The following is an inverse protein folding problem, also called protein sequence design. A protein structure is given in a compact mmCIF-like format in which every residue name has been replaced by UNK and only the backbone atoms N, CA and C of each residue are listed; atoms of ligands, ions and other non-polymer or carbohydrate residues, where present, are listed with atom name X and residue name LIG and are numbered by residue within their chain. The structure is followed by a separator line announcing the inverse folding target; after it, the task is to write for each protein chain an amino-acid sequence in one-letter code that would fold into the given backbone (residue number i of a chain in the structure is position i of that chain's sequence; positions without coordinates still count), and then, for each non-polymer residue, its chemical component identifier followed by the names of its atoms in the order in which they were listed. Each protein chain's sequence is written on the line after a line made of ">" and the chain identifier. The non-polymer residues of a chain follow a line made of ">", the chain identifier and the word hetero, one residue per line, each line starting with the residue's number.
data_IF_339458415741
#
_entry.id   IF_339458415741
#
_cell.length_a   1.000
_cell.length_b   1.000
_cell.length_c   1.000
_cell.angle_alpha   90.00
_cell.angle_beta   90.00
_cell.angle_gamma   90.00
#
_symmetry.space_group_name_H-M   'P 1'
#
loop_
_entity.id
_entity.type
_entity.pdbx_description
1 polymer ?
#
# COMPACT_ATOMS: atom_id res chain seq x y z
N UNK A 1 -6.71 -10.33 -11.62
CA UNK A 1 -5.84 -8.85 -12.23
C UNK A 1 -4.92 -8.28 -11.55
N UNK A 2 -5.53 -7.69 -10.57
CA UNK A 2 -4.45 -7.07 -9.16
C UNK A 2 -3.12 -7.62 -8.95
N UNK A 3 -3.74 -9.22 -8.21
CA UNK A 3 -2.29 -9.83 -7.56
C UNK A 3 -1.37 -10.56 -8.57
N UNK A 4 -1.88 -10.47 -9.83
CA UNK A 4 -1.42 -10.92 -11.37
C UNK A 4 -0.43 -9.78 -11.86
N UNK A 5 -0.60 -8.99 -11.63
CA UNK A 5 0.20 -7.43 -12.53
C UNK A 5 1.09 -7.36 -11.12
N UNK A 6 0.36 -7.41 -9.83
CA UNK A 6 1.99 -7.12 -8.70
C UNK A 6 3.00 -8.36 -8.75
N UNK A 7 2.48 -9.38 -8.90
CA UNK A 7 3.67 -10.45 -9.41
C UNK A 7 4.42 -10.02 -10.44
N UNK A 8 4.12 -9.39 -11.78
CA UNK A 8 5.00 -9.28 -12.91
C UNK A 8 5.75 -7.77 -12.14
N UNK A 9 5.10 -6.60 -11.20
CA UNK A 9 5.51 -5.22 -11.38
C UNK A 9 6.36 -5.48 -10.15
N UNK A 10 6.25 -5.73 -8.88
CA UNK A 10 6.77 -5.72 -8.10
C UNK A 10 8.13 -6.14 -7.26
N UNK A 11 8.42 -7.36 -8.41
CA UNK A 11 9.75 -7.95 -8.24
C UNK A 11 11.08 -6.86 -8.95
N UNK A 12 10.46 -5.62 -10.30
CA UNK A 12 11.13 -4.74 -11.03
C UNK A 12 11.02 -3.54 -10.51
N UNK A 13 10.47 -3.71 -9.14
CA UNK A 13 10.90 -2.32 -8.48
C UNK A 13 9.47 -1.58 -8.59
N UNK A 14 8.43 -1.92 -9.31
CA UNK A 14 7.40 -0.79 -10.26
C UNK A 14 5.89 -1.59 -9.04
N UNK A 15 4.99 -0.09 -8.77
CA UNK A 15 3.53 -1.01 -7.84
C UNK A 15 2.75 -0.25 -8.94
N UNK A 16 1.62 -0.63 -9.41
CA UNK A 16 0.15 -0.33 -9.69
C UNK A 16 -0.76 -0.35 -8.65
N UNK A 17 -1.65 0.57 -8.98
CA UNK A 17 -3.26 0.21 -8.81
C UNK A 17 -4.58 0.65 -9.81
N UNK A 18 -5.30 0.05 -9.59
CA UNK A 18 -6.64 0.49 -10.19
C UNK A 18 -6.80 2.04 -9.58
N UNK A 19 -7.64 2.48 -10.83
CA UNK A 19 -7.50 4.05 -10.66
C UNK A 19 -8.93 4.35 -11.24
N UNK A 20 -9.41 3.04 -11.63
CA UNK A 20 -11.00 3.26 -11.87
C UNK A 20 -11.29 1.96 -13.40
N UNK A 21 -12.73 1.60 -13.05
CA UNK A 21 -13.11 0.55 -13.23
C UNK A 21 -14.72 1.41 -14.12
N UNK A 22 -14.80 1.21 -15.62
CA UNK A 22 -15.89 1.51 -16.11
C UNK A 22 -16.11 -0.07 -16.65
N UNK A 23 -17.52 0.20 -16.57
CA UNK A 23 -18.51 -1.08 -16.99
C UNK A 23 -19.66 -0.88 -17.41
N UNK A 24 -19.81 0.30 -17.98
CA UNK A 24 -21.00 0.94 -19.22
C UNK A 24 -20.40 0.49 -20.53
N UNK A 25 -20.53 -0.29 -21.58
CA UNK A 25 -20.04 -0.98 -22.48
C UNK A 25 -18.98 -1.13 -22.80
N UNK A 26 -18.01 -1.25 -23.01
CA UNK A 26 -16.93 -2.49 -23.27
C UNK A 26 -16.33 -1.91 -21.89
N UNK A 27 -15.98 -3.51 -21.20
CA UNK A 27 -15.54 -3.44 -19.78
C UNK A 27 -13.71 -2.28 -20.17
N UNK A 28 -13.47 -1.39 -18.87
CA UNK A 28 -11.93 -0.85 -19.08
C UNK A 28 -11.75 -1.08 -17.41
N UNK A 29 -10.20 -1.22 -17.56
CA UNK A 29 -9.92 -0.91 -16.10
C UNK A 29 -8.65 -0.11 -16.29
N UNK A 30 -8.65 0.97 -15.80
CA UNK A 30 -7.42 2.36 -15.71
C UNK A 30 -6.32 1.78 -14.19
N UNK A 31 -5.08 1.46 -15.22
CA UNK A 31 -3.80 1.48 -13.94
C UNK A 31 -3.18 2.35 -14.14
N UNK A 32 -2.71 2.74 -12.57
CA UNK A 32 -1.65 4.29 -12.98
C UNK A 32 -0.79 3.87 -11.96
N UNK A 33 0.29 4.60 -12.10
CA UNK A 33 1.69 3.92 -10.70
C UNK A 33 1.45 4.42 -9.81
N UNK A 34 2.09 3.52 -8.93
CA UNK A 34 1.55 3.97 -7.12
C UNK A 34 1.91 5.28 -6.90
N UNK A 35 3.39 5.91 -7.31
CA UNK A 35 3.80 7.32 -6.91
C UNK A 35 3.35 8.17 -8.48
N UNK A 36 2.17 7.87 -8.68
CA UNK A 36 1.65 8.98 -9.32
C UNK A 36 0.45 10.31 -8.91
N UNK A 37 0.54 11.32 -9.55
CA UNK A 37 -0.42 12.29 -9.26
C UNK A 37 0.90 13.40 -8.00
N UNK A 38 0.24 14.57 -7.71
CA UNK A 38 0.73 15.24 -6.58
C UNK A 38 0.32 14.71 -5.40
N UNK A 39 2.04 15.04 -4.81
CA UNK A 39 2.12 14.94 -3.37
C UNK A 39 1.13 15.84 -2.92
N UNK A 40 0.04 15.57 -2.27
CA UNK A 40 -0.69 16.62 -1.19
C UNK A 40 0.01 17.17 -0.43
N UNK A 41 0.15 18.63 -0.41
CA UNK A 41 0.87 19.82 -0.07
C UNK A 41 0.77 18.77 1.54
N UNK A 42 2.42 19.34 2.18
CA UNK A 42 2.70 19.07 3.14
C UNK A 42 1.76 19.77 4.41
N UNK A 43 1.44 19.84 5.34
CA UNK A 43 0.91 20.75 5.85
C UNK A 43 2.22 21.40 6.24
N UNK A 44 2.52 22.85 6.96
CA UNK A 44 3.41 23.60 7.04
C UNK A 44 4.15 23.03 8.42
N UNK A 45 4.98 22.76 8.70
CA UNK A 45 5.82 22.44 10.23
C UNK A 45 5.43 22.70 11.55
N UNK A 46 4.89 21.96 12.31
CA UNK A 46 3.89 22.16 13.14
C UNK A 46 4.94 22.75 14.49
N UNK A 47 4.49 23.61 14.85
CA UNK A 47 5.69 24.74 15.32
C UNK A 47 5.81 23.71 16.61
N UNK A 48 7.05 24.07 17.50
CA UNK A 48 7.43 22.91 18.50
C UNK A 48 6.50 23.76 19.62
N UNK A 49 5.80 24.36 19.75
CA UNK A 49 4.88 25.13 20.32
C UNK A 49 3.57 24.18 20.81
N UNK A 50 3.05 23.84 19.91
CA UNK A 50 2.12 23.33 19.54
C UNK A 50 1.91 22.10 19.90
N UNK A 51 3.22 21.21 19.14
CA UNK A 51 4.04 20.00 19.43
C UNK A 51 3.59 19.76 21.45
N UNK A 52 4.47 20.37 22.00
CA UNK A 52 4.49 20.73 23.56
C UNK A 52 3.37 21.14 23.78
N UNK A 53 2.30 21.73 23.82
CA UNK A 53 0.83 21.75 24.07
C UNK A 53 0.00 20.54 23.85
N UNK A 54 0.40 19.75 22.72
CA UNK A 54 -0.46 18.60 22.74
C UNK A 54 0.20 17.65 23.07
N UNK A 55 1.60 17.84 23.90
CA UNK A 55 2.05 16.36 24.44
C UNK A 55 1.45 16.83 26.09
N UNK A 56 1.21 18.06 26.41
CA UNK A 56 1.13 18.71 27.98
C UNK A 56 -0.58 18.19 27.91
N UNK A 57 -1.28 18.53 26.75
CA UNK A 57 -3.05 18.08 26.89
C UNK A 57 -3.09 16.30 26.64
N UNK A 58 -1.69 15.53 26.49
CA UNK A 58 -2.42 14.13 26.16
C UNK A 58 -2.92 14.10 25.13
N UNK A 59 -2.45 15.30 24.17
CA UNK A 59 -3.17 14.90 22.86
C UNK A 59 -2.45 14.12 21.91
N UNK A 60 -2.96 13.49 21.11
CA UNK A 60 -1.66 12.83 19.72
C UNK A 60 -0.71 14.06 19.35
N UNK A 61 0.57 13.92 19.34
CA UNK A 61 1.36 14.86 18.79
C UNK A 61 0.54 14.98 17.01
N UNK A 62 0.39 16.36 16.84
CA UNK A 62 0.12 16.63 15.02
C UNK A 62 1.08 15.78 14.35
N UNK A 63 0.22 15.18 13.39
CA UNK A 63 1.20 14.33 12.57
C UNK A 63 1.87 15.66 11.18
N UNK A 64 3.43 15.18 11.95
CA UNK A 64 4.56 15.83 11.44
C UNK A 64 4.32 15.33 10.06
N UNK A 65 5.11 16.02 8.98
CA UNK A 65 5.35 15.67 7.44
C UNK A 65 5.15 14.15 7.29
N UNK A 66 3.96 13.43 6.72
CA UNK A 66 4.23 12.58 5.86
C UNK A 66 4.57 12.72 4.42
N UNK A 67 6.18 12.69 4.51
CA UNK A 67 6.13 12.65 3.17
C UNK A 67 5.85 12.29 1.85
N UNK A 68 4.90 12.52 0.99
CA UNK A 68 4.17 11.51 0.23
C UNK A 68 5.20 11.03 -0.79
N UNK A 69 5.01 9.57 -0.66
CA UNK A 69 5.99 8.83 -1.82
C UNK A 69 5.19 9.32 -3.22
N UNK A 70 4.13 10.34 -3.50
CA UNK A 70 4.40 10.22 -5.19
C UNK A 70 5.14 11.53 -5.40
N UNK A 71 5.55 11.13 -6.42
CA UNK A 71 6.06 12.19 -7.01
C UNK A 71 5.79 13.05 -8.71
N UNK A 72 4.72 12.99 -8.61
CA UNK A 72 3.82 13.43 -10.16
C UNK A 72 3.82 12.35 -11.27
N UNK A 73 4.27 11.04 -11.02
CA UNK A 73 4.38 9.60 -12.25
C UNK A 73 3.16 9.93 -13.19
N UNK A 74 2.76 9.87 -13.91
CA UNK A 74 2.14 10.05 -14.95
C UNK A 74 1.91 8.59 -15.84
N UNK A 75 2.85 7.50 -15.48
CA UNK A 75 2.84 6.24 -15.96
C UNK A 75 1.61 5.67 -15.57
N UNK A 76 0.61 5.47 -16.49
CA UNK A 76 -0.54 4.68 -16.41
C UNK A 76 -1.19 4.06 -18.09
N UNK A 77 -1.86 2.88 -17.73
CA UNK A 77 -2.43 2.28 -19.25
C UNK A 77 -3.75 1.86 -18.55
N UNK A 78 -4.36 1.57 -19.80
CA UNK A 78 -5.80 0.98 -19.92
C UNK A 78 -6.15 -0.39 -20.49
N UNK A 79 -6.68 -1.60 -19.64
CA UNK A 79 -7.17 -2.71 -20.32
C UNK A 79 -8.44 -2.56 -20.34
N UNK A 80 -9.14 -2.63 -22.04
CA UNK A 80 -10.09 -2.46 -22.49
C UNK A 80 -10.59 -3.83 -23.47
N UNK A 81 -12.17 -4.52 -22.92
CA UNK A 81 -12.49 -5.11 -23.67
C UNK A 81 -12.61 -5.31 -25.11
N UNK A 82 -11.92 -5.84 -25.78
CA UNK A 82 -11.64 -5.85 -27.48
C UNK A 82 -12.80 -5.71 -28.26
N UNK A 83 -14.11 -6.89 -27.70
CA UNK A 83 -15.82 -6.47 -27.87
C UNK A 83 -16.88 -6.95 -26.46
N UNK A 84 -17.69 -6.16 -26.46
CA UNK A 84 -18.61 -6.62 -25.19
C UNK A 84 -19.13 -7.74 -25.09
N UNK A 85 -18.84 -8.12 -23.34
CA UNK A 85 -18.08 -9.58 -23.50
C UNK A 85 -17.69 -10.62 -24.10
N UNK A 86 -16.04 -9.99 -24.54
CA UNK A 86 -15.15 -10.84 -24.98
C UNK A 86 -14.15 -11.28 -24.11
N UNK A 87 -13.73 -12.55 -23.96
CA UNK A 87 -12.32 -12.66 -22.96
C UNK A 87 -11.32 -11.90 -23.89
N UNK A 88 -11.32 -11.00 -24.62
CA UNK A 88 -9.39 -10.80 -25.09
C UNK A 88 -9.90 -9.14 -24.92
N UNK A 89 -9.06 -9.13 -24.05
CA UNK A 89 -8.23 -7.48 -23.99
C UNK A 89 -7.59 -6.81 -24.72
N UNK A 90 -7.44 -5.76 -24.97
CA UNK A 90 -6.47 -4.64 -25.11
C UNK A 90 -5.56 -3.71 -24.70
N UNK A 91 -4.54 -3.49 -24.60
CA UNK A 91 -3.95 -2.70 -24.08
C UNK A 91 -3.63 -1.39 -24.82
N UNK A 92 -4.25 -0.40 -23.65
CA UNK A 92 -4.15 0.97 -24.43
C UNK A 92 -3.66 2.30 -23.36
N UNK A 93 -2.47 2.69 -23.57
CA UNK A 93 -1.91 4.17 -23.62
C UNK A 93 -2.40 4.97 -24.03
N UNK A 94 -2.84 6.36 -23.05
CA UNK A 94 -3.59 7.40 -23.37
C UNK A 94 -2.92 8.10 -24.12
N UNK A 95 -1.47 8.38 -23.87
CA UNK A 95 -0.60 9.27 -24.82
C UNK A 95 0.82 8.60 -24.56
N UNK A 96 2.26 8.80 -25.28
CA UNK A 96 3.54 8.25 -24.60
C UNK A 96 3.96 8.72 -23.89
N UNK A 97 3.47 10.29 -23.02
CA UNK A 97 4.20 10.30 -21.94
C UNK A 97 3.73 9.48 -20.60
N UNK A 98 2.47 8.70 -20.96
CA UNK A 98 2.07 7.49 -20.19
C UNK A 98 3.21 5.89 -20.40
N UNK A 99 3.41 6.21 -20.71
CA UNK A 99 4.54 4.66 -21.70
C UNK A 99 5.66 5.25 -20.72
N UNK A 100 5.99 5.96 -19.99
CA UNK A 100 7.32 6.19 -19.14
C UNK A 100 7.00 6.82 -18.04
N UNK A 101 7.75 5.76 -17.23
CA UNK A 101 8.05 6.05 -15.49
C UNK A 101 8.58 7.19 -15.59
N UNK A 102 8.70 8.52 -14.80
CA UNK A 102 9.64 9.50 -14.08
C UNK A 102 10.39 9.33 -13.24
N UNK A 103 10.63 7.98 -12.82
CA UNK A 103 11.15 7.49 -11.43
C UNK A 103 11.95 6.21 -11.36
N UNK A 104 12.96 5.71 -11.08
CA UNK A 104 13.41 4.57 -11.16
C UNK A 104 12.71 3.33 -9.93
N UNK A 105 12.74 2.03 -10.42
CA UNK A 105 12.30 1.30 -9.60
C UNK A 105 12.58 1.90 -7.84
N UNK A 106 11.64 1.78 -7.24
CA UNK A 106 11.34 1.82 -5.58
C UNK A 106 11.79 0.32 -5.26
N UNK A 107 12.32 0.76 -3.98
CA UNK A 107 12.94 -0.12 -3.24
C UNK A 107 11.52 -0.67 -2.57
N UNK A 108 11.35 -2.49 -2.10
CA UNK A 108 10.11 -3.31 -1.58
C UNK A 108 10.22 -2.54 -0.13
N UNK A 109 10.83 -2.22 0.24
CA UNK A 109 10.29 -1.41 1.69
C UNK A 109 9.59 -0.39 1.70
N UNK A 110 9.72 0.71 0.13
CA UNK A 110 9.12 2.04 0.17
C UNK A 110 7.19 1.03 -0.01
N UNK A 111 7.46 0.27 -0.62
CA UNK A 111 6.01 0.33 -1.33
C UNK A 111 4.98 -0.40 -0.40
N UNK A 112 4.27 -0.30 0.37
CA UNK A 112 3.04 -0.66 0.92
C UNK A 112 2.73 -2.01 0.55
N UNK A 113 1.89 -1.89 -0.43
CA UNK A 113 1.93 -3.49 -1.99
C UNK A 113 3.37 -4.35 -1.92
N UNK A 114 4.13 -3.98 -1.83
CA UNK A 114 5.41 -4.64 -2.17
C UNK A 114 6.16 -5.24 -0.39
N UNK A 115 5.44 -4.43 0.19
CA UNK A 115 5.69 -5.38 1.81
C UNK A 115 4.70 -6.54 1.92
N UNK A 116 3.43 -6.39 1.79
CA UNK A 116 2.67 -7.08 1.47
C UNK A 116 3.03 -8.90 1.77
N UNK A 117 2.91 -9.31 3.24
CA UNK A 117 2.87 -10.88 2.65
C UNK A 117 1.80 -12.12 2.31
N UNK A 118 2.35 -12.65 1.22
CA UNK A 118 1.44 -13.81 0.99
C UNK A 118 0.23 -14.17 2.00
N UNK A 119 -0.77 -14.28 1.39
CA UNK A 119 -1.97 -14.60 2.58
C UNK A 119 -1.82 -15.63 3.44
N UNK A 120 -1.28 -16.67 3.26
CA UNK A 120 -0.79 -17.86 4.24
C UNK A 120 0.16 -17.32 5.38
N UNK A 121 1.23 -16.82 5.30
CA UNK A 121 1.94 -15.84 5.81
C UNK A 121 1.38 -15.06 6.47
N UNK A 122 0.21 -14.03 5.79
CA UNK A 122 -0.04 -13.39 6.47
C UNK A 122 -0.54 -13.81 8.13
N UNK A 123 -1.41 -14.77 7.32
CA UNK A 123 -2.63 -15.54 8.36
C UNK A 123 -1.70 -16.40 9.68
N UNK A 124 -0.91 -16.77 9.51
CA UNK A 124 0.72 -17.21 10.46
C UNK A 124 0.62 -16.04 11.67
N UNK A 125 1.27 -14.95 10.97
CA UNK A 125 1.48 -13.80 11.60
C UNK A 125 0.61 -13.18 12.49
N UNK A 126 -0.51 -13.06 12.10
CA UNK A 126 -2.09 -12.34 12.75
C UNK A 126 -1.65 -13.70 14.15
N UNK A 127 -1.74 -15.15 13.45
CA UNK A 127 -2.03 -16.04 15.22
C UNK A 127 -1.14 -15.72 16.10
N UNK A 128 0.33 -15.44 15.29
CA UNK A 128 1.74 -15.13 16.28
C UNK A 128 1.51 -13.79 17.25
N UNK A 129 0.88 -13.04 16.72
CA UNK A 129 0.58 -11.75 17.07
C UNK A 129 -0.38 -12.15 18.45
N UNK A 130 -1.72 -12.54 18.26
CA UNK A 130 -2.82 -13.35 18.75
C UNK A 130 -2.18 -13.69 20.21
N UNK A 131 -1.12 -14.78 20.14
CA UNK A 131 -0.63 -15.65 20.94
C UNK A 131 0.59 -14.85 22.05
N UNK A 132 0.69 -13.66 21.19
CA UNK A 132 1.26 -12.52 22.50
C UNK A 132 3.01 -12.45 21.44
N UNK A 133 2.94 -12.85 21.02
CA UNK A 133 4.32 -12.79 20.24
C UNK A 133 5.00 -11.44 20.12
N UNK A 134 6.70 -11.39 20.35
CA UNK A 134 7.14 -10.18 20.27
C UNK A 134 7.07 -9.64 19.22
N UNK A 135 7.06 -8.30 18.74
CA UNK A 135 7.31 -8.18 17.04
C UNK A 135 8.62 -8.24 16.52
N UNK A 136 9.72 -8.52 17.43
CA UNK A 136 10.74 -8.72 16.99
C UNK A 136 11.03 -10.26 16.98
N UNK A 137 10.42 -11.23 17.33
CA UNK A 137 10.66 -12.37 17.20
C UNK A 137 9.93 -12.76 15.68
N UNK A 138 8.86 -11.92 15.68
CA UNK A 138 7.78 -11.93 14.29
C UNK A 138 8.96 -11.93 13.22
N UNK A 139 9.48 -10.73 13.37
CA UNK A 139 10.38 -10.01 12.56
C UNK A 139 11.75 -10.88 11.90
N UNK A 140 11.99 -11.76 13.04
CA UNK A 140 13.43 -12.33 13.23
C UNK A 140 13.22 -13.97 12.36
N UNK A 141 11.83 -14.81 12.16
CA UNK A 141 10.89 -15.75 11.99
C UNK A 141 10.89 -15.28 10.64
N UNK A 142 9.81 -14.11 9.91
CA UNK A 142 9.77 -13.71 8.95
C UNK A 142 11.38 -13.16 8.09
N UNK A 143 12.47 -12.83 8.29
CA UNK A 143 13.44 -12.82 7.71
C UNK A 143 14.18 -14.51 7.72
N UNK A 144 14.12 -15.27 8.62
CA UNK A 144 14.67 -16.80 8.65
C UNK A 144 13.85 -17.31 6.80
N UNK A 145 12.86 -16.97 7.29
CA UNK A 145 12.08 -17.22 5.74
C UNK A 145 12.05 -16.37 4.57
N UNK A 146 12.79 -15.73 4.10
CA UNK A 146 13.65 -14.74 3.52
C UNK A 146 12.62 -13.58 3.29
N UNK A 147 11.81 -13.19 4.15
CA UNK A 147 10.98 -11.62 4.17
C UNK A 147 11.40 -10.53 4.67
N UNK A 148 11.91 -9.76 3.94
CA UNK A 148 13.14 -9.04 4.33
C UNK A 148 12.85 -7.43 4.13
N UNK A 149 11.41 -7.19 3.79
CA UNK A 149 10.60 -6.23 2.83
C UNK A 149 9.55 -5.88 4.17
N UNK A 150 9.13 -6.53 5.36
CA UNK A 150 8.43 -6.07 6.11
C UNK A 150 8.94 -5.30 7.32
N UNK A 151 8.27 -4.11 7.16
CA UNK A 151 8.69 -2.97 8.61
C UNK A 151 8.36 -3.68 9.81
N UNK A 152 8.63 -3.64 11.05
CA UNK A 152 8.31 -3.50 12.70
C UNK A 152 6.85 -2.71 12.58
N UNK A 153 6.53 -1.69 12.18
CA UNK A 153 5.89 -0.36 11.91
C UNK A 153 4.26 -1.54 11.27
N UNK A 154 4.45 -2.10 10.51
CA UNK A 154 3.50 -2.76 9.45
C UNK A 154 3.15 -4.15 10.41
N UNK A 155 3.94 -4.78 11.36
CA UNK A 155 3.27 -5.65 12.71
C UNK A 155 2.95 -4.66 13.95
N UNK A 156 3.35 -3.69 14.06
CA UNK A 156 2.77 -3.15 15.32
C UNK A 156 1.62 -2.66 14.68
N UNK A 157 0.83 -2.02 13.56
CA UNK A 157 -0.16 -1.40 13.25
C UNK A 157 -1.24 -2.78 13.24
N UNK A 158 -0.53 -3.83 12.60
CA UNK A 158 -1.72 -5.15 12.71
C UNK A 158 -1.98 -5.54 13.93
N UNK A 159 -0.86 -5.69 15.00
CA UNK A 159 -0.97 -5.88 16.33
C UNK A 159 -2.07 -5.09 16.79
N UNK A 160 -2.16 -3.56 16.38
CA UNK A 160 -2.99 -3.11 17.02
C UNK A 160 -4.76 -3.35 16.54
N UNK A 161 -4.62 -3.43 15.38
CA UNK A 161 -5.82 -3.75 14.31
C UNK A 161 -6.71 -4.99 15.10
N UNK A 162 -5.49 -6.09 15.65
CA UNK A 162 -6.29 -7.61 15.74
C UNK A 162 -6.70 -7.27 17.08
N UNK A 163 -6.14 -6.46 18.07
CA UNK A 163 -6.64 -5.74 19.08
C UNK A 163 -8.14 -5.50 18.87
N UNK A 164 -8.31 -3.93 18.32
CA UNK A 164 -8.95 -3.59 18.14
C UNK A 164 -10.44 -4.55 17.99
N UNK A 165 -10.57 -5.95 16.36
CA UNK A 165 -11.58 -6.53 15.82
C UNK A 165 -11.74 -7.58 17.61
N UNK A 166 -10.90 -7.98 18.71
CA UNK A 166 -10.96 -8.51 18.99
C UNK A 166 -11.96 -8.38 20.49
N UNK A 167 -11.77 -6.41 20.21
CA UNK A 167 -12.27 -6.25 21.68
C UNK A 167 -14.01 -5.70 20.78
N UNK A 168 -14.30 -5.57 19.55
CA UNK A 168 -15.41 -5.19 19.06
C UNK A 168 -16.37 -6.69 19.19
N UNK A 169 -15.48 -7.85 19.11
CA UNK A 169 -16.21 -9.29 18.86
C UNK A 169 -16.88 -9.75 20.42
N UNK A 170 -15.82 -8.96 21.56
CA UNK A 170 -16.61 -9.27 22.54
C UNK A 170 -17.45 -8.07 23.17
N UNK A 171 -17.77 -7.07 22.32
CA UNK A 171 -18.73 -6.22 22.64
C UNK A 171 -20.09 -6.27 21.77
N UNK A 172 -20.29 -6.92 20.95
CA UNK A 172 -21.22 -7.59 20.25
C UNK A 172 -21.64 -8.86 20.49
N UNK A 173 -21.02 -9.57 21.50
CA UNK A 173 -22.40 -11.15 21.79
C UNK A 173 -22.54 -11.03 23.21
#
# INVERSE_FOLDING_TARGET
>A
MQDELDQWTIPRGYSMRIAGAKVTGKKKVRWVCFRGGEARHHRPPVDESVIQAAKAEGRRKPTTDRTSKKCGCQFKFEVIETAKGSDLWTLHYPNEEHKTHNHGPSDQTSDPRARRLPMEVSREVDQWLREGWLVSKVQEELRGRGFRNVLNTDLYNRKRLLKKENAQGQAGG
#
